data_IF_928748425190
#
_entry.id   IF_928748425190
#
_cell.length_a   1.000
_cell.length_b   1.000
_cell.length_c   1.000
_cell.angle_alpha   90.00
_cell.angle_beta   90.00
_cell.angle_gamma   90.00
#
_symmetry.space_group_name_H-M   'P 1'
#
loop_
_entity.id
_entity.type
_entity.pdbx_description
1 polymer ?
#
# COMPACT_ATOMS: atom_id res chain seq x y z
N UNK A 1 -35.33 -5.99 3.15
CA UNK A 1 -34.33 -6.65 2.04
C UNK A 1 -34.11 -8.26 2.76
N UNK A 2 -33.81 -8.95 1.72
CA UNK A 2 -33.63 -10.78 2.13
C UNK A 2 -32.39 -11.17 1.64
N UNK A 3 -32.04 -11.59 2.55
CA UNK A 3 -30.80 -11.97 2.49
C UNK A 3 -30.77 -13.60 2.54
N UNK A 4 -31.11 -13.69 0.41
CA UNK A 4 -31.01 -15.46 0.52
C UNK A 4 -29.75 -15.98 -0.56
N UNK A 5 -28.64 -16.68 0.45
CA UNK A 5 -27.77 -17.20 0.32
C UNK A 5 -26.33 -17.38 0.88
N UNK A 6 -26.67 -18.11 2.21
CA UNK A 6 -25.59 -18.96 2.84
C UNK A 6 -24.66 -19.54 1.92
N UNK A 7 -24.11 -18.94 1.05
CA UNK A 7 -22.42 -19.37 -0.07
C UNK A 7 -21.82 -20.59 1.83
N UNK A 8 -21.83 -21.93 1.27
CA UNK A 8 -20.99 -22.97 2.50
C UNK A 8 -19.29 -22.03 2.37
N UNK A 9 -19.17 -21.89 3.84
CA UNK A 9 -18.27 -21.30 4.01
C UNK A 9 -16.95 -21.85 3.25
N UNK A 10 -16.35 -21.18 2.15
CA UNK A 10 -14.82 -21.66 1.57
C UNK A 10 -14.19 -22.03 2.82
N UNK A 11 -13.47 -23.33 3.01
CA UNK A 11 -12.46 -23.01 3.98
C UNK A 11 -11.12 -21.76 3.40
N UNK A 12 -11.18 -21.39 4.71
CA UNK A 12 -10.12 -20.34 4.90
C UNK A 12 -8.94 -20.99 4.71
N UNK A 13 -7.78 -20.43 3.86
CA UNK A 13 -6.46 -20.90 3.20
C UNK A 13 -5.90 -20.66 5.15
N UNK A 14 -4.96 -21.24 5.62
CA UNK A 14 -4.40 -20.92 6.75
C UNK A 14 -3.64 -19.60 6.89
N UNK A 15 -3.39 -19.33 6.28
CA UNK A 15 -2.92 -17.93 6.32
C UNK A 15 -4.18 -16.88 6.20
N UNK A 16 -5.57 -17.29 6.63
CA UNK A 16 -6.44 -16.13 6.50
C UNK A 16 -6.99 -16.34 7.97
N UNK A 17 -6.53 -17.17 8.93
CA UNK A 17 -6.91 -16.92 10.45
C UNK A 17 -5.58 -16.49 11.28
N UNK A 18 -6.08 -15.85 11.81
CA UNK A 18 -5.01 -15.56 12.71
C UNK A 18 -4.41 -16.33 14.12
N UNK A 19 -2.99 -16.82 14.08
CA UNK A 19 -3.10 -17.56 15.23
C UNK A 19 -3.13 -17.33 16.61
N UNK A 20 -3.38 -16.23 16.66
CA UNK A 20 -3.55 -15.77 18.02
C UNK A 20 -5.05 -15.86 18.85
N UNK A 21 -5.96 -15.46 17.80
CA UNK A 21 -7.35 -15.04 18.25
C UNK A 21 -8.24 -16.67 17.90
N UNK A 22 -7.16 -17.22 16.44
CA UNK A 22 -8.96 -17.60 15.80
C UNK A 22 -9.57 -17.33 14.84
N UNK A 23 -9.68 -15.92 15.16
CA UNK A 23 -10.49 -15.50 14.16
C UNK A 23 -10.25 -15.64 12.36
N UNK A 24 -11.33 -15.72 11.42
CA UNK A 24 -10.72 -15.20 10.03
C UNK A 24 -10.75 -13.99 9.83
N UNK A 25 -9.54 -13.95 8.35
CA UNK A 25 -9.43 -12.46 7.99
C UNK A 25 -10.91 -11.99 7.50
N UNK A 26 -10.85 -10.03 7.54
CA UNK A 26 -12.05 -10.02 7.48
C UNK A 26 -11.93 -10.08 5.71
N UNK A 27 -13.19 -10.02 5.15
CA UNK A 27 -13.18 -9.48 4.07
C UNK A 27 -13.40 -7.99 3.81
N UNK A 28 -13.37 -7.39 2.73
CA UNK A 28 -13.38 -6.05 2.63
C UNK A 28 -14.36 -5.36 3.21
N UNK A 29 -15.85 -5.50 2.87
CA UNK A 29 -16.54 -4.57 3.48
C UNK A 29 -17.22 -4.53 5.03
N UNK A 30 -16.51 -6.10 5.43
CA UNK A 30 -16.21 -5.99 6.82
C UNK A 30 -15.72 -5.16 7.43
N UNK A 31 -14.51 -4.94 6.74
CA UNK A 31 -12.91 -4.03 7.35
C UNK A 31 -13.33 -2.39 6.89
N UNK A 32 -13.76 -2.39 5.81
CA UNK A 32 -14.54 -0.90 5.59
C UNK A 32 -14.73 -0.78 6.90
N UNK A 33 -16.45 -1.16 7.31
CA UNK A 33 -17.24 -0.69 8.40
C UNK A 33 -16.72 -0.71 9.55
N UNK A 34 -15.98 -1.74 10.28
CA UNK A 34 -15.11 -1.62 11.45
C UNK A 34 -13.89 -0.89 11.26
N UNK A 35 -13.48 -0.66 10.19
CA UNK A 35 -12.53 0.34 10.25
C UNK A 35 -12.69 2.19 10.68
N UNK A 36 -13.84 2.40 8.92
CA UNK A 36 -14.79 3.54 9.84
C UNK A 36 -15.31 3.84 11.32
N UNK A 37 -15.90 2.76 11.40
CA UNK A 37 -16.37 2.94 12.76
C UNK A 37 -15.43 3.44 14.34
N UNK A 38 -14.33 2.55 14.09
CA UNK A 38 -13.53 2.35 15.42
C UNK A 38 -12.26 3.23 15.11
N UNK A 39 -11.75 3.51 13.76
CA UNK A 39 -10.64 4.47 13.58
C UNK A 39 -11.26 5.82 12.47
N UNK A 40 -12.06 6.06 12.27
CA UNK A 40 -12.49 7.09 11.05
C UNK A 40 -11.63 7.21 10.45
N UNK A 41 -11.24 5.80 9.67
CA UNK A 41 -10.43 5.15 8.62
C UNK A 41 -10.95 5.00 7.22
N UNK A 42 -10.82 4.63 6.31
CA UNK A 42 -10.98 4.15 5.27
C UNK A 42 -9.94 3.56 4.63
N UNK A 43 -10.35 2.00 3.82
CA UNK A 43 -9.15 1.42 3.43
C UNK A 43 -8.49 2.01 2.17
N UNK A 44 -8.98 2.49 1.71
CA UNK A 44 -8.43 3.67 0.52
C UNK A 44 -7.01 4.80 1.40
N UNK A 45 -6.94 4.81 3.04
CA UNK A 45 -6.17 5.55 3.53
C UNK A 45 -5.16 4.85 4.11
N UNK A 46 -5.55 3.65 4.46
CA UNK A 46 -4.60 2.70 5.01
C UNK A 46 -4.08 1.90 3.88
N UNK A 47 -4.69 1.80 2.31
CA UNK A 47 -3.66 1.56 1.36
C UNK A 47 -2.28 2.64 1.09
N UNK A 48 -2.79 3.88 1.01
CA UNK A 48 -2.10 4.93 0.34
C UNK A 48 -1.01 5.27 1.79
N UNK A 49 -1.24 5.08 2.78
CA UNK A 49 0.02 5.51 4.02
C UNK A 49 0.83 4.11 4.08
N UNK A 50 0.73 3.11 3.74
CA UNK A 50 1.75 2.18 2.86
C UNK A 50 2.74 3.00 2.11
N UNK A 51 2.43 3.82 1.19
CA UNK A 51 3.19 4.03 0.58
C UNK A 51 4.06 4.70 0.85
N UNK A 52 4.38 5.65 1.74
CA UNK A 52 5.25 6.28 2.37
C UNK A 52 6.64 5.74 2.64
N UNK A 53 6.47 4.91 3.23
CA UNK A 53 7.51 4.36 4.10
C UNK A 53 8.44 3.55 3.25
N UNK A 54 7.66 2.45 1.87
CA UNK A 54 7.88 2.28 0.39
C UNK A 54 8.94 3.02 0.22
N UNK A 55 8.10 4.49 -0.48
CA UNK A 55 9.35 5.75 -0.62
C UNK A 55 10.54 5.85 -0.30
N UNK A 56 10.27 5.77 1.24
CA UNK A 56 11.28 6.23 1.91
C UNK A 56 13.04 4.75 2.07
N UNK A 57 12.19 4.01 1.59
CA UNK A 57 13.18 2.91 1.64
C UNK A 57 13.51 2.47 0.52
N UNK A 58 13.16 3.77 -0.31
CA UNK A 58 13.96 3.79 -2.39
C UNK A 58 13.36 2.52 -2.63
N UNK A 59 12.17 1.88 -2.79
CA UNK A 59 11.46 0.85 -3.69
C UNK A 59 11.41 1.59 -4.53
N UNK A 60 11.23 0.68 -5.79
CA UNK A 60 10.80 1.55 -7.43
C UNK A 60 9.85 1.36 -7.30
N UNK A 61 9.21 2.87 -7.68
CA UNK A 61 7.53 2.92 -8.23
C UNK A 61 6.63 2.26 -8.75
N UNK A 62 6.59 1.72 -9.28
CA UNK A 62 6.59 0.19 -10.38
C UNK A 62 5.92 -0.65 -9.16
N UNK A 63 6.40 -1.18 -8.38
CA UNK A 63 6.53 -2.28 -7.29
C UNK A 63 5.69 -1.47 -6.19
N UNK A 64 5.51 0.04 -5.88
CA UNK A 64 4.77 0.68 -5.08
C UNK A 64 3.14 1.07 -5.63
N UNK A 65 3.29 0.49 -6.68
CA UNK A 65 2.01 1.07 -7.40
C UNK A 65 1.61 -0.10 -7.58
N UNK A 66 2.32 -1.29 -7.97
CA UNK A 66 1.57 -2.83 -8.00
C UNK A 66 0.72 -3.12 -6.50
N UNK A 67 1.80 -2.84 -5.50
CA UNK A 67 1.37 -2.95 -3.86
C UNK A 67 0.28 -1.90 -3.66
N UNK A 68 0.05 -0.88 -4.12
CA UNK A 68 -0.84 0.06 -3.54
C UNK A 68 -2.25 -0.03 -4.53
N UNK A 69 -2.09 -0.61 -5.61
CA UNK A 69 -2.86 -0.35 -6.37
C UNK A 69 -3.29 0.42 -7.57
N UNK A 70 -2.11 1.16 -7.76
CA UNK A 70 -2.32 2.95 -8.39
C UNK A 70 -1.94 1.72 -10.00
N UNK A 71 -3.30 2.56 -10.82
CA UNK A 71 -3.00 2.70 -11.72
C UNK A 71 -2.13 3.31 -13.01
N UNK A 72 -1.85 4.92 -11.96
CA UNK A 72 -1.56 6.12 -12.68
C UNK A 72 -0.15 6.55 -11.74
N UNK A 73 0.71 6.35 -11.89
CA UNK A 73 2.42 6.93 -11.52
C UNK A 73 2.17 8.45 -10.71
N UNK A 74 0.71 9.33 -10.90
CA UNK A 74 0.94 10.38 -10.89
C UNK A 74 0.00 10.18 -9.76
N UNK A 75 -0.95 9.62 -9.59
CA UNK A 75 -1.72 9.72 -8.04
C UNK A 75 -0.92 8.69 -7.32
N UNK A 76 0.12 7.74 -7.40
CA UNK A 76 0.87 7.10 -6.65
C UNK A 76 2.21 7.94 -6.11
N UNK A 77 2.59 8.86 -7.00
CA UNK A 77 3.37 10.34 -6.60
C UNK A 77 2.91 11.23 -5.66
N UNK A 78 1.88 10.94 -5.11
CA UNK A 78 1.24 11.66 -4.15
C UNK A 78 1.66 11.48 -2.40
N UNK A 79 1.93 10.47 -2.65
CA UNK A 79 2.42 9.30 -1.36
C UNK A 79 3.68 8.83 -1.21
N UNK A 80 4.61 9.15 -2.39
CA UNK A 80 5.92 9.11 -2.58
C UNK A 80 6.62 10.05 -2.71
N UNK A 81 7.69 10.74 -1.18
CA UNK A 81 8.16 11.64 -1.50
C UNK A 81 9.59 11.39 -1.67
N UNK A 82 10.64 11.21 -2.68
CA UNK A 82 11.94 11.16 -2.75
C UNK A 82 12.58 12.04 -1.71
N UNK A 83 13.72 11.44 -0.95
CA UNK A 83 14.76 12.62 -0.04
C UNK A 83 15.58 13.33 -0.54
N UNK A 84 16.09 14.91 -0.44
CA UNK A 84 16.88 15.47 -1.06
C UNK A 84 17.63 14.54 -1.19
N UNK A 85 18.39 13.66 -0.16
CA UNK A 85 19.53 12.70 -0.49
C UNK A 85 19.44 11.99 -1.27
N UNK A 86 18.24 11.22 -1.60
CA UNK A 86 18.15 10.17 -2.93
C UNK A 86 18.25 11.24 -4.12
N UNK A 87 17.75 12.21 -4.91
CA UNK A 87 18.03 12.94 -5.80
C UNK A 87 19.39 13.46 -6.13
N UNK A 88 20.00 13.55 -5.02
CA UNK A 88 21.55 13.98 -5.04
C UNK A 88 22.25 13.32 -5.42
N UNK A 89 22.32 11.98 -4.69
CA UNK A 89 22.54 10.53 -5.40
C UNK A 89 22.49 10.27 -6.93
N UNK A 90 21.07 10.70 -7.54
CA UNK A 90 20.67 10.69 -8.79
C UNK A 90 21.73 11.07 -9.56
N UNK A 91 20.79 12.68 -8.80
CA UNK A 91 22.25 14.15 -10.09
C UNK A 91 23.76 13.46 -9.73
N UNK A 92 24.15 12.85 -8.46
CA UNK A 92 25.67 12.69 -9.14
C UNK A 92 26.01 11.60 -9.85
N UNK A 93 24.43 10.66 -10.16
CA UNK A 93 25.41 9.70 -11.31
C UNK A 93 24.69 10.02 -12.68
N UNK A 94 24.22 11.55 -12.70
CA UNK A 94 23.70 11.97 -14.02
C UNK A 94 24.63 13.12 -14.26
N UNK A 95 25.63 13.46 -13.47
CA UNK A 95 26.36 14.40 -13.64
C UNK A 95 27.19 14.39 -15.05
N UNK A 96 27.27 15.59 -15.55
CA UNK A 96 28.24 15.41 -16.46
C UNK A 96 29.61 15.26 -16.28
N UNK A 97 30.19 14.88 -17.40
CA UNK A 97 32.23 14.64 -16.39
C UNK A 97 32.82 16.24 -16.57
N UNK A 98 33.18 16.58 -15.40
CA UNK A 98 33.47 17.83 -15.31
C UNK A 98 34.43 17.69 -15.97
N UNK A 99 34.48 19.51 -16.88
CA UNK A 99 35.95 19.64 -17.69
C UNK A 99 36.66 20.24 -16.69
N UNK A 100 37.68 19.55 -16.46
CA UNK A 100 39.07 19.96 -16.53
C UNK A 100 39.57 20.99 -17.22
N UNK A 101 40.46 22.18 -16.92
CA UNK A 101 41.00 22.99 -17.74
C UNK A 101 42.52 22.87 -17.41
#
# INVERSE_FOLDING_TARGET
MDWRGVVPARRLAAGDICPHTGRARLGDDRACVLLDKYAGLDLHQLRHSAATPLGEAEIPLRLIMGRTRHKNPRTAMRYVNPGAEAIAKVTEVLAPRRRTH
#
